data_IF_073023218789
#
_entry.id   IF_073023218789
#
_cell.length_a   1.000
_cell.length_b   1.000
_cell.length_c   1.000
_cell.angle_alpha   90.00
_cell.angle_beta   90.00
_cell.angle_gamma   90.00
#
_symmetry.space_group_name_H-M   'P 1'
#
loop_
_entity.id
_entity.type
_entity.pdbx_description
1 polymer ?
#
# COMPACT_ATOMS: atom_id res chain seq x y z
N UNK A 1 -17.73 -32.09 16.63
CA UNK A 1 -16.23 -31.75 16.14
C UNK A 1 -16.96 -30.08 15.74
N UNK A 2 -16.35 -28.84 16.53
CA UNK A 2 -16.88 -27.94 15.62
C UNK A 2 -15.44 -27.30 15.19
N UNK A 3 -15.41 -27.04 13.99
CA UNK A 3 -14.76 -26.38 13.06
C UNK A 3 -14.50 -25.09 13.39
N UNK A 4 -13.60 -24.35 14.62
CA UNK A 4 -13.79 -23.16 14.38
C UNK A 4 -12.43 -22.62 13.44
N UNK A 5 -12.73 -22.01 12.41
CA UNK A 5 -12.35 -21.42 11.60
C UNK A 5 -11.76 -20.08 12.26
N UNK A 6 -10.48 -20.10 12.33
CA UNK A 6 -9.65 -18.77 12.39
C UNK A 6 -10.05 -17.63 11.84
N UNK A 7 -11.01 -17.27 11.66
CA UNK A 7 -11.31 -15.97 10.92
C UNK A 7 -9.86 -15.00 11.05
N UNK A 8 -9.36 -14.51 10.60
CA UNK A 8 -8.02 -13.50 10.74
C UNK A 8 -8.65 -12.53 11.02
N UNK A 9 -8.36 -12.25 12.38
CA UNK A 9 -9.11 -10.81 13.31
C UNK A 9 -8.56 -9.76 11.87
N UNK A 10 -9.43 -9.52 10.88
CA UNK A 10 -9.14 -7.81 9.94
C UNK A 10 -10.33 -7.25 11.80
N UNK A 11 -8.75 -6.90 12.24
CA UNK A 11 -9.57 -5.59 13.09
C UNK A 11 -9.47 -4.33 12.38
N UNK A 12 -10.26 -3.49 12.52
CA UNK A 12 -10.29 -2.39 11.68
C UNK A 12 -9.31 -0.77 12.38
N UNK A 13 -8.28 -1.48 11.21
CA UNK A 13 -6.92 -1.49 11.42
C UNK A 13 -6.82 -0.10 12.41
N UNK A 14 -5.96 -0.28 13.61
CA UNK A 14 -5.20 0.61 14.74
C UNK A 14 -3.63 0.93 13.07
N UNK A 15 -3.67 2.02 12.90
CA UNK A 15 -2.75 3.26 11.94
C UNK A 15 -1.49 2.48 12.31
N UNK A 16 -1.02 2.40 11.20
CA UNK A 16 0.91 2.55 11.76
C UNK A 16 0.90 3.53 12.28
N UNK A 17 1.80 3.40 13.54
CA UNK A 17 2.77 4.44 13.77
C UNK A 17 3.41 5.47 13.42
N UNK A 18 3.97 5.18 12.13
CA UNK A 18 4.81 5.99 11.52
C UNK A 18 4.49 5.09 10.18
N UNK A 19 4.12 5.68 9.14
CA UNK A 19 4.52 5.84 7.53
C UNK A 19 2.84 4.59 6.63
N UNK A 20 3.88 3.95 5.92
CA UNK A 20 2.73 3.62 4.96
C UNK A 20 1.94 2.08 5.32
N UNK A 21 0.78 1.37 5.14
CA UNK A 21 0.69 -0.23 5.82
C UNK A 21 1.01 -0.71 4.98
N UNK A 22 1.81 -2.18 5.63
CA UNK A 22 2.27 -3.12 4.80
C UNK A 22 2.41 -3.55 3.34
N UNK A 23 3.40 -3.04 2.15
CA UNK A 23 3.27 -3.27 0.69
C UNK A 23 2.07 -4.27 0.04
N UNK A 24 2.22 -5.28 1.13
CA UNK A 24 1.39 -6.69 0.27
C UNK A 24 -0.20 -6.36 0.85
N UNK A 25 -0.51 -5.34 1.68
CA UNK A 25 -1.58 -4.95 1.75
C UNK A 25 -2.33 -4.25 0.74
N UNK A 26 -1.91 -3.74 -0.33
CA UNK A 26 -2.55 -2.40 -0.96
C UNK A 26 -1.78 -2.19 -2.72
N UNK A 27 -0.70 -3.21 -2.59
CA UNK A 27 0.07 -2.88 -3.82
C UNK A 27 -0.73 -3.49 -4.95
N UNK A 28 -1.30 -4.98 -4.82
CA UNK A 28 -1.99 -5.71 -6.27
C UNK A 28 -3.35 -5.19 -6.50
N UNK A 29 -4.03 -4.34 -5.36
CA UNK A 29 -5.36 -3.52 -5.15
C UNK A 29 -5.29 -2.29 -6.18
N UNK A 30 -3.89 -1.38 -5.87
CA UNK A 30 -3.59 0.32 -6.90
C UNK A 30 -4.02 -0.01 -7.76
N UNK A 31 -4.65 0.80 -8.41
CA UNK A 31 -5.10 0.97 -9.82
C UNK A 31 -3.47 1.40 -10.54
N UNK A 32 -3.45 0.80 -11.98
CA UNK A 32 -2.50 0.75 -12.32
C UNK A 32 -1.56 1.52 -12.88
N UNK A 33 -2.59 2.62 -12.99
CA UNK A 33 -1.84 4.40 -13.73
C UNK A 33 -1.08 4.76 -12.24
N UNK A 34 -1.22 4.46 -11.31
CA UNK A 34 -0.46 4.55 -10.05
C UNK A 34 0.94 3.68 -9.30
N UNK A 35 0.28 2.52 -9.60
CA UNK A 35 1.49 1.69 -9.12
C UNK A 35 2.12 1.82 -10.70
N UNK A 36 2.30 2.34 -11.90
CA UNK A 36 3.33 2.74 -13.15
C UNK A 36 3.88 3.84 -12.52
N UNK A 37 3.04 5.18 -11.66
CA UNK A 37 3.43 6.30 -11.45
C UNK A 37 4.49 5.88 -10.04
N UNK A 38 4.53 5.03 -9.51
CA UNK A 38 5.38 4.16 -8.11
C UNK A 38 6.61 3.68 -8.88
N UNK A 39 6.46 2.91 -9.96
CA UNK A 39 7.27 2.29 -10.73
C UNK A 39 8.03 3.22 -11.43
N UNK A 40 7.70 4.35 -11.48
CA UNK A 40 8.55 5.23 -12.97
C UNK A 40 9.98 6.02 -11.59
N UNK A 41 9.42 5.30 -10.56
CA UNK A 41 10.63 6.30 -9.38
C UNK A 41 10.51 5.57 -8.02
N UNK A 42 10.57 4.89 -7.56
CA UNK A 42 10.06 4.17 -6.74
C UNK A 42 11.20 4.87 -5.33
N UNK A 43 12.20 5.86 -5.52
CA UNK A 43 12.50 6.07 -4.47
C UNK A 43 12.41 7.58 -4.34
N UNK A 44 11.54 8.18 -5.27
CA UNK A 44 10.58 9.51 -4.71
C UNK A 44 10.08 9.49 -3.63
N UNK A 45 9.32 10.37 -2.92
CA UNK A 45 8.50 10.38 -1.80
C UNK A 45 6.93 10.18 -3.40
N UNK A 46 5.96 9.57 -1.66
CA UNK A 46 4.64 8.99 -3.04
C UNK A 46 4.16 10.56 -2.73
N UNK A 47 2.84 11.06 -3.71
CA UNK A 47 2.04 11.76 -4.05
C UNK A 47 1.38 12.12 -3.16
N UNK A 48 0.55 12.95 -2.42
CA UNK A 48 -0.99 12.92 -1.41
C UNK A 48 -1.60 11.69 -1.72
N UNK A 49 -2.09 12.20 -3.17
CA UNK A 49 -2.99 11.40 -3.78
C UNK A 49 -2.67 9.61 -3.78
N UNK A 50 -1.36 9.41 -3.77
CA UNK A 50 -1.37 8.03 -3.22
C UNK A 50 -1.44 7.70 -2.05
N UNK A 51 -0.70 8.34 -1.82
CA UNK A 51 -0.81 8.01 0.27
C UNK A 51 -2.62 7.92 0.25
N UNK A 52 -3.52 8.88 -0.12
CA UNK A 52 -4.83 8.67 0.14
C UNK A 52 -5.20 7.33 -0.09
N UNK A 53 -5.20 7.12 -1.33
CA UNK A 53 -5.64 5.73 -1.71
C UNK A 53 -5.34 4.68 -0.83
N UNK A 54 -3.91 4.31 -0.73
CA UNK A 54 -3.28 3.73 0.37
C UNK A 54 -4.41 3.00 1.21
N UNK A 55 -4.45 4.64 1.71
CA UNK A 55 -4.79 4.05 3.61
C UNK A 55 -6.60 3.79 3.21
N UNK A 56 -7.10 4.55 1.61
CA UNK A 56 -8.47 3.78 1.91
C UNK A 56 -8.64 2.58 1.63
N UNK A 57 -7.63 2.11 0.86
CA UNK A 57 -7.76 0.51 0.04
C UNK A 57 -7.47 -0.04 1.87
N UNK A 58 -6.57 0.02 2.45
CA UNK A 58 -6.96 -0.48 3.63
C UNK A 58 -7.73 -0.24 4.91
N UNK A 59 -8.98 0.98 4.65
CA UNK A 59 -9.64 1.19 5.36
C UNK A 59 -9.64 2.13 6.43
N UNK A 60 -8.48 3.00 6.20
CA UNK A 60 -8.29 3.57 7.56
C UNK A 60 -8.67 4.95 7.05
N UNK A 61 -9.04 6.23 7.43
CA UNK A 61 -9.17 6.93 7.95
C UNK A 61 -8.47 8.11 6.59
N UNK A 62 -9.07 8.73 5.77
CA UNK A 62 -8.58 9.63 5.05
C UNK A 62 -8.21 10.59 5.37
N UNK A 63 -9.02 11.59 5.88
CA UNK A 63 -8.55 13.03 6.77
C UNK A 63 -7.80 12.92 7.69
N UNK A 64 -7.53 11.68 8.46
CA UNK A 64 -6.28 11.34 9.33
C UNK A 64 -4.79 11.17 7.93
N UNK A 65 -4.87 10.83 6.69
CA UNK A 65 -3.69 10.72 6.38
C UNK A 65 -2.34 10.95 6.61
N UNK A 66 -0.92 10.77 6.44
CA UNK A 66 -0.05 11.81 6.96
C UNK A 66 0.07 12.95 5.94
N UNK A 67 0.39 14.28 6.35
CA UNK A 67 0.87 15.03 5.97
C UNK A 67 2.29 15.33 4.92
N UNK A 68 3.03 14.51 5.79
CA UNK A 68 4.06 14.39 5.51
C UNK A 68 4.16 13.50 4.67
N UNK A 69 5.24 13.78 3.91
CA UNK A 69 5.74 13.19 2.34
C UNK A 69 6.61 11.85 3.13
N UNK A 70 5.76 10.82 2.58
CA UNK A 70 6.47 9.09 2.78
C UNK A 70 6.81 8.68 1.71
N UNK A 71 8.01 8.06 2.29
CA UNK A 71 8.64 7.18 0.68
C UNK A 71 8.87 5.86 0.64
N UNK A 72 8.72 4.88 -0.09
CA UNK A 72 9.29 3.49 0.28
C UNK A 72 10.40 3.63 0.71
N UNK A 73 10.06 2.41 1.42
CA UNK A 73 11.57 1.96 2.66
C UNK A 73 12.01 0.85 1.48
N UNK A 74 13.00 0.05 1.71
CA UNK A 74 13.62 -0.76 1.06
C UNK A 74 13.45 -2.11 0.61
N UNK A 75 12.38 -2.47 1.84
CA UNK A 75 11.94 -3.41 1.65
C UNK A 75 10.67 -3.37 0.79
N UNK A 76 9.84 -2.64 0.66
CA UNK A 76 8.76 -2.24 -0.03
C UNK A 76 9.02 -2.08 -1.79
N UNK A 77 10.73 -1.26 -1.46
CA UNK A 77 11.30 -1.08 -2.93
C UNK A 77 11.27 -2.41 -3.40
N UNK A 78 12.29 -3.22 -3.03
CA UNK A 78 12.80 -4.61 -3.35
C UNK A 78 11.06 -5.14 -3.51
N UNK A 79 9.73 -5.24 -2.83
CA UNK A 79 8.74 -6.06 -2.86
C UNK A 79 8.33 -5.57 -4.53
N UNK A 80 8.62 -4.67 -4.75
CA UNK A 80 7.46 -3.97 -5.98
C UNK A 80 8.32 -4.07 -7.24
N UNK A 81 9.94 -4.20 -6.84
CA UNK A 81 10.89 -4.37 -8.07
C UNK A 81 10.32 -5.70 -9.06
N UNK A 82 9.92 -6.62 -8.61
CA UNK A 82 9.79 -8.16 -9.00
C UNK A 82 8.15 -7.70 -9.69
N UNK A 83 7.83 -6.25 -9.56
CA UNK A 83 6.39 -6.59 -10.54
C UNK A 83 6.81 -5.32 -11.80
N UNK A 84 7.72 -4.79 -11.99
CA UNK A 84 7.80 -4.42 -13.06
C UNK A 84 7.55 -4.54 -14.29
N UNK A 85 7.70 -5.59 -14.75
CA UNK A 85 7.15 -6.32 -15.68
C UNK A 85 5.79 -6.81 -16.22
N UNK A 86 5.02 -6.82 -14.66
CA UNK A 86 3.61 -7.28 -14.67
C UNK A 86 2.79 -6.15 -14.96
N UNK A 87 3.12 -5.08 -14.77
CA UNK A 87 2.16 -3.50 -14.72
C UNK A 87 2.13 -3.08 -15.99
N UNK A 88 2.83 -3.36 -17.10
CA UNK A 88 3.12 -3.40 -18.39
C UNK A 88 2.22 -4.72 -19.58
N UNK A 89 1.31 -5.40 -19.37
CA UNK A 89 0.62 -6.19 -20.21
C UNK A 89 -0.77 -5.19 -20.40
N UNK A 90 -1.00 -4.27 -21.44
CA UNK A 90 -1.63 -4.02 -21.69
C UNK A 90 -1.67 -3.63 -23.55
#
# INVERSE_FOLDING_TARGET
>A
MSSVIDQPSRSPGRRPSRGLPPIGTWWTLLDRGLQREILADPGAPLRPFVVRRVFEICGFDVESAPTASLTLGANERAYIAGWSHAVDWT
#
